data_IF_925984285145
#
_entry.id   IF_925984285145
#
_cell.length_a   1.000
_cell.length_b   1.000
_cell.length_c   1.000
_cell.angle_alpha   90.00
_cell.angle_beta   90.00
_cell.angle_gamma   90.00
#
_symmetry.space_group_name_H-M   'P 1'
#
loop_
_entity.id
_entity.type
_entity.pdbx_description
1 polymer ?
#
# COMPACT_ATOMS: atom_id res chain seq x y z
N UNK A 1 -16.26 13.12 13.77
CA UNK A 1 -16.27 13.77 13.53
C UNK A 1 -14.42 13.98 14.73
N UNK A 2 -13.38 13.39 12.88
CA UNK A 2 -12.34 13.56 14.11
C UNK A 2 -11.87 14.68 14.03
N UNK A 3 -11.05 14.91 14.74
CA UNK A 3 -10.27 16.38 15.26
C UNK A 3 -8.99 16.22 14.70
N UNK A 4 -8.54 17.19 13.39
CA UNK A 4 -7.23 17.36 12.69
C UNK A 4 -6.32 17.82 13.23
N UNK A 5 -5.21 17.42 14.17
CA UNK A 5 -4.08 17.53 14.80
C UNK A 5 -3.61 19.00 13.92
N UNK A 6 -3.73 20.02 14.57
CA UNK A 6 -2.47 21.19 14.16
C UNK A 6 -1.61 20.95 13.54
N UNK A 7 -0.38 19.58 14.33
CA UNK A 7 0.39 19.60 13.82
C UNK A 7 0.70 19.16 12.46
N UNK A 8 -0.35 18.18 11.45
CA UNK A 8 0.08 18.01 10.22
C UNK A 8 -0.52 19.09 9.28
N UNK A 9 -0.43 20.39 9.56
CA UNK A 9 -0.69 21.17 8.49
C UNK A 9 0.37 21.59 7.67
N UNK A 10 1.68 21.04 7.60
CA UNK A 10 2.90 20.76 6.37
C UNK A 10 2.68 19.41 5.70
N UNK A 11 1.62 18.58 5.97
CA UNK A 11 1.80 17.17 5.15
C UNK A 11 0.72 17.10 4.12
N UNK A 12 1.42 16.92 2.91
CA UNK A 12 0.27 16.78 1.67
C UNK A 12 -0.11 15.56 1.38
N UNK A 13 -0.88 14.75 1.13
CA UNK A 13 -1.65 13.68 0.48
C UNK A 13 -1.86 13.53 -0.89
N UNK A 14 -0.77 12.91 -1.76
CA UNK A 14 -1.49 13.09 -2.83
C UNK A 14 -1.25 11.53 -3.81
N UNK A 15 -1.76 11.34 -4.63
CA UNK A 15 -1.70 10.39 -5.81
C UNK A 15 -0.13 10.25 -6.33
N UNK A 16 0.63 8.89 -5.95
CA UNK A 16 2.14 8.67 -6.58
C UNK A 16 1.86 8.81 -8.29
N UNK A 17 2.56 9.76 -8.68
CA UNK A 17 2.78 10.55 -10.19
C UNK A 17 4.42 10.36 -10.25
N UNK A 18 4.84 10.16 -12.09
CA UNK A 18 6.10 9.89 -12.38
C UNK A 18 7.50 11.20 -11.41
N UNK A 19 7.20 12.33 -10.98
CA UNK A 19 7.47 13.45 -10.49
C UNK A 19 8.09 12.38 -9.17
N UNK A 20 7.03 11.64 -8.53
CA UNK A 20 7.06 11.39 -7.22
C UNK A 20 8.17 10.32 -6.94
N UNK A 21 8.62 9.74 -8.31
CA UNK A 21 9.85 8.49 -8.32
C UNK A 21 11.31 9.08 -8.08
N UNK A 22 11.64 9.61 -6.73
CA UNK A 22 12.90 10.24 -6.36
C UNK A 22 12.94 8.83 -5.27
N UNK A 23 14.34 9.42 -4.88
CA UNK A 23 15.16 8.63 -3.49
C UNK A 23 14.49 8.20 -2.45
N UNK A 24 13.90 9.70 -2.07
CA UNK A 24 13.01 9.71 -0.60
C UNK A 24 11.66 9.15 -0.48
N UNK A 25 11.19 8.52 -1.83
CA UNK A 25 9.80 7.17 -2.34
C UNK A 25 10.62 5.91 -1.86
N UNK A 26 11.64 5.75 -2.81
CA UNK A 26 11.91 4.37 -2.40
C UNK A 26 13.06 4.38 -1.18
N UNK A 27 13.68 5.00 -0.41
CA UNK A 27 13.96 5.30 1.26
C UNK A 27 12.84 4.87 2.08
N UNK A 28 11.74 5.63 1.85
CA UNK A 28 10.33 5.23 2.58
C UNK A 28 10.09 3.72 2.23
N UNK A 29 10.09 3.40 0.87
CA UNK A 29 9.60 1.82 0.79
C UNK A 29 10.77 1.07 1.77
N UNK A 30 11.83 1.24 1.36
CA UNK A 30 12.52 0.49 2.33
C UNK A 30 12.66 0.50 4.19
N UNK A 31 11.97 1.11 4.67
CA UNK A 31 11.27 1.15 5.90
C UNK A 31 10.10 -0.37 6.15
N UNK A 32 9.27 -0.08 4.75
CA UNK A 32 9.01 -1.58 5.15
C UNK A 32 9.53 -3.10 4.80
N UNK A 33 10.13 -2.83 3.73
CA UNK A 33 10.80 -4.37 3.62
C UNK A 33 11.85 -3.97 2.81
N UNK A 34 13.11 -5.01 2.36
CA UNK A 34 14.00 -4.66 1.31
C UNK A 34 13.59 -4.51 0.38
N UNK A 35 13.97 -3.38 -0.85
CA UNK A 35 13.40 -3.31 -1.96
C UNK A 35 14.79 -3.46 -2.74
N UNK A 36 14.60 -3.96 -4.03
CA UNK A 36 15.49 -4.17 -4.95
C UNK A 36 15.81 -2.83 -5.17
N UNK A 37 17.54 -2.90 -5.99
CA UNK A 37 18.34 -1.98 -6.26
C UNK A 37 17.67 -0.89 -7.50
N UNK A 38 17.20 -2.40 -8.40
CA UNK A 38 16.61 -2.40 -9.59
C UNK A 38 15.32 -0.64 -9.38
N UNK A 39 14.53 -1.08 -8.23
CA UNK A 39 13.83 0.59 -8.71
C UNK A 39 14.33 1.94 -8.64
N UNK A 40 15.66 1.75 -8.33
CA UNK A 40 16.29 3.04 -8.24
C UNK A 40 16.21 3.53 -9.63
N UNK A 41 16.60 2.81 -10.61
CA UNK A 41 16.24 3.64 -11.72
C UNK A 41 15.57 3.75 -12.27
N UNK A 42 14.65 4.84 -12.73
CA UNK A 42 14.34 5.91 -13.46
C UNK A 42 13.03 5.08 -14.31
N UNK A 43 13.97 4.67 -14.90
CA UNK A 43 12.80 4.07 -16.41
C UNK A 43 12.30 2.51 -15.90
N UNK A 44 13.18 2.17 -15.16
CA UNK A 44 12.38 0.53 -14.34
C UNK A 44 11.11 1.16 -13.99
N UNK A 45 11.69 2.24 -12.75
CA UNK A 45 10.26 2.61 -11.75
C UNK A 45 9.22 3.20 -12.29
N UNK A 46 9.22 3.42 -13.93
CA UNK A 46 8.72 4.89 -14.58
C UNK A 46 7.25 3.34 -15.14
N UNK A 47 8.21 2.30 -15.30
CA UNK A 47 7.48 1.27 -16.03
C UNK A 47 6.58 0.29 -15.02
N UNK A 48 6.77 0.30 -13.74
CA UNK A 48 6.11 -0.30 -12.61
C UNK A 48 4.98 0.87 -12.58
N UNK A 49 5.29 1.82 -12.54
CA UNK A 49 3.97 2.96 -11.92
C UNK A 49 3.00 2.82 -13.12
N UNK A 50 3.89 2.65 -14.47
CA UNK A 50 3.12 2.63 -15.79
C UNK A 50 1.46 1.36 -15.62
N UNK A 51 2.46 0.60 -15.04
CA UNK A 51 2.04 -1.22 -15.26
C UNK A 51 0.96 -1.15 -14.12
N UNK A 52 1.00 -0.72 -13.10
CA UNK A 52 -0.04 -0.18 -11.52
C UNK A 52 -1.04 0.59 -12.27
N UNK A 53 -1.24 1.36 -12.96
CA UNK A 53 -2.06 2.81 -13.30
C UNK A 53 -2.69 1.79 -14.45
N UNK A 54 -2.13 0.98 -15.59
CA UNK A 54 -2.85 0.16 -16.04
C UNK A 54 -3.80 -0.67 -15.77
N UNK A 55 -3.11 -1.34 -14.42
CA UNK A 55 -4.35 -2.03 -14.10
C UNK A 55 -6.06 -1.31 -13.34
N UNK A 56 -6.11 -0.46 -13.15
CA UNK A 56 -6.87 0.87 -13.16
C UNK A 56 -7.73 0.64 -11.63
N UNK A 57 -7.57 -0.68 -10.95
CA UNK A 57 -7.53 -0.86 -9.29
C UNK A 57 -7.07 -0.73 -8.24
N UNK A 58 -5.62 -0.24 -8.51
CA UNK A 58 -4.72 0.09 -7.92
C UNK A 58 -4.35 1.66 -7.38
N UNK A 59 -4.85 2.18 -6.43
CA UNK A 59 -3.90 3.31 -6.30
C UNK A 59 -2.39 3.34 -5.05
N UNK A 60 -1.94 4.19 -5.41
CA UNK A 60 -0.48 4.48 -4.51
C UNK A 60 -0.88 6.31 -3.95
N UNK A 61 -0.88 6.26 -2.73
CA UNK A 61 -0.76 7.25 -2.10
C UNK A 61 0.45 7.77 -1.75
N UNK A 62 0.92 9.03 -1.57
CA UNK A 62 2.14 9.57 -0.76
C UNK A 62 1.89 11.01 -0.09
N UNK A 63 2.69 10.68 1.58
CA UNK A 63 2.59 11.87 2.39
C UNK A 63 4.23 12.50 2.47
N UNK A 64 3.58 13.97 1.52
CA UNK A 64 4.83 14.13 1.15
C UNK A 64 4.94 15.78 2.20
N UNK A 65 6.23 15.87 3.04
CA UNK A 65 6.56 17.28 3.63
C UNK A 65 7.40 17.87 3.20
N UNK A 66 7.29 18.71 2.83
CA UNK A 66 8.44 19.96 2.28
C UNK A 66 8.44 19.56 0.61
N UNK A 67 9.67 18.70 0.70
CA UNK A 67 10.04 17.95 -1.06
C UNK A 67 10.18 16.80 -0.87
N UNK A 68 9.98 15.87 -0.02
CA UNK A 68 10.18 14.53 1.02
C UNK A 68 9.34 13.77 1.12
N UNK A 69 9.34 12.97 0.14
CA UNK A 69 8.28 11.66 0.67
C UNK A 69 8.17 11.20 1.96
N UNK A 70 7.82 10.60 3.00
CA UNK A 70 7.56 10.41 4.21
C UNK A 70 6.43 9.78 4.46
N UNK A 71 6.02 9.35 3.76
CA UNK A 71 5.37 7.95 3.97
C UNK A 71 4.45 7.28 2.69
N UNK A 72 3.66 6.32 2.47
CA UNK A 72 3.18 5.97 1.29
C UNK A 72 2.18 4.47 2.21
N UNK A 73 1.33 4.18 1.01
CA UNK A 73 0.34 3.44 1.52
C UNK A 73 -0.69 3.06 -0.14
N UNK A 74 -0.54 1.90 -0.36
CA UNK A 74 -1.52 1.36 -1.63
C UNK A 74 -2.54 0.96 -1.34
N UNK A 75 -3.59 1.11 -2.41
CA UNK A 75 -5.34 0.71 -2.05
C UNK A 75 -5.39 -0.16 -3.44
N UNK A 76 -6.26 -1.26 -3.05
CA UNK A 76 -6.73 -2.14 -3.92
C UNK A 76 -8.16 -2.23 -4.01
N UNK A 77 -8.29 -2.02 -4.87
CA UNK A 77 -10.23 -1.77 -5.01
C UNK A 77 -10.64 -3.04 -6.20
N UNK A 78 -10.89 -4.46 -5.46
CA UNK A 78 -11.40 -5.15 -5.96
C UNK A 78 -12.73 -5.41 -5.84
N UNK A 79 -13.18 -5.89 -7.63
CA UNK A 79 -14.58 -5.81 -8.06
C UNK A 79 -15.28 -7.60 -7.55
N UNK A 80 -16.08 -7.63 -7.02
CA UNK A 80 -16.78 -9.20 -6.45
C UNK A 80 -17.88 -9.44 -7.80
N UNK A 81 -18.18 -10.42 -7.24
CA UNK A 81 -19.72 -10.93 -7.95
C UNK A 81 -21.10 -11.16 -6.39
N UNK A 82 -20.09 -11.56 -5.40
CA UNK A 82 -21.14 -11.62 -4.50
C UNK A 82 -21.35 -9.80 -3.66
N UNK A 83 -22.44 -9.50 -3.11
CA UNK A 83 -23.30 -8.54 -2.85
C UNK A 83 -23.47 -7.50 -3.94
N UNK A 84 -24.11 -7.82 -4.73
CA UNK A 84 -24.77 -7.39 -5.78
C UNK A 84 -23.41 -6.84 -7.02
N UNK A 85 -22.39 -7.45 -7.09
CA UNK A 85 -21.65 -6.61 -7.78
C UNK A 85 -20.57 -5.69 -6.94
N UNK A 86 -20.36 -6.15 -5.49
CA UNK A 86 -20.20 -4.86 -4.75
C UNK A 86 -18.39 -5.40 -4.89
N UNK A 87 -17.34 -3.96 -4.13
CA UNK A 87 -15.84 -3.62 -4.27
C UNK A 87 -16.25 -3.81 -3.15
N UNK A 88 -14.72 -3.99 -2.25
CA UNK A 88 -14.07 -4.05 -1.61
C UNK A 88 -12.52 -3.42 -1.96
N UNK A 89 -11.92 -2.71 -0.81
CA UNK A 89 -10.58 -2.13 -0.50
C UNK A 89 -10.06 -2.68 0.33
N UNK A 90 -8.59 -3.23 -0.04
CA UNK A 90 -7.73 -3.74 0.60
C UNK A 90 -6.53 -2.58 0.46
N UNK A 91 -6.35 -2.59 2.09
CA UNK A 91 -4.99 -1.79 1.92
C UNK A 91 -3.78 -2.29 2.50
N UNK A 92 -2.91 -1.88 1.67
CA UNK A 92 -1.41 -2.53 1.42
C UNK A 92 -0.09 -1.48 1.77
N UNK A 93 0.92 -2.00 2.51
CA UNK A 93 2.35 -1.43 1.68
C UNK A 93 2.09 -0.27 2.88
N UNK A 94 1.34 0.14 3.64
CA UNK A 94 0.98 1.04 4.89
C UNK A 94 3.06 1.47 5.43
N UNK A 95 3.26 2.38 5.20
CA UNK A 95 4.92 2.80 5.96
C UNK A 95 4.87 4.16 6.12
N UNK A 96 5.25 4.97 7.15
CA UNK A 96 6.37 6.29 7.15
C UNK A 96 7.93 6.10 7.55
N UNK A 97 8.49 7.16 6.79
CA UNK A 97 9.56 6.67 6.89
C UNK A 97 10.61 7.15 8.22
N UNK A 98 11.76 6.43 8.32
CA UNK A 98 11.67 6.29 9.87
C UNK A 98 12.63 8.14 9.94
N UNK A 99 12.03 8.23 11.29
CA UNK A 99 11.52 9.75 11.92
C UNK A 99 11.47 10.36 11.58
N UNK A 100 9.79 9.87 10.89
CA UNK A 100 8.76 10.95 10.75
C UNK A 100 7.62 10.28 11.47
N UNK A 101 7.65 9.51 12.65
CA UNK A 101 7.07 8.92 12.75
C UNK A 101 5.82 9.07 13.80
N UNK A 102 4.71 9.37 14.63
CA UNK A 102 4.45 10.16 15.48
C UNK A 102 3.76 11.56 15.25
N UNK A 103 4.12 11.46 14.01
CA UNK A 103 3.23 12.81 12.97
C UNK A 103 1.98 12.98 12.76
N UNK A 104 1.64 11.29 12.71
CA UNK A 104 -0.10 11.30 12.41
C UNK A 104 0.51 10.49 10.91
N UNK A 105 1.55 10.57 9.90
CA UNK A 105 1.66 10.41 8.79
C UNK A 105 0.59 9.16 8.50
N UNK A 106 0.58 7.83 9.47
CA UNK A 106 -0.03 6.75 8.81
C UNK A 106 -1.57 7.07 9.01
N UNK A 107 -1.65 8.06 9.87
CA UNK A 107 -3.40 8.24 10.17
C UNK A 107 -4.24 8.93 9.01
N UNK A 108 -3.24 9.80 8.49
CA UNK A 108 -3.51 10.55 7.00
C UNK A 108 -3.72 10.00 6.05
N UNK A 109 -3.09 8.91 5.71
CA UNK A 109 -2.56 8.15 4.50
C UNK A 109 -4.08 7.15 4.59
N UNK A 110 -4.36 6.59 5.53
CA UNK A 110 -5.41 5.60 5.96
C UNK A 110 -6.74 6.45 6.01
N UNK A 111 -7.05 7.69 6.00
CA UNK A 111 -8.18 8.50 6.09
C UNK A 111 -8.06 8.56 4.62
N UNK A 112 -6.84 8.97 3.88
CA UNK A 112 -7.39 8.99 2.16
C UNK A 112 -7.63 7.69 1.58
N UNK A 113 -6.99 6.70 2.14
CA UNK A 113 -7.90 5.35 1.22
C UNK A 113 -9.13 5.33 1.89
N UNK A 114 -9.63 5.63 3.25
CA UNK A 114 -11.39 5.50 3.50
C UNK A 114 -11.98 6.33 2.77
N UNK A 115 -11.73 7.50 2.09
CA UNK A 115 -11.89 8.30 1.23
C UNK A 115 -12.69 7.43 -0.17
N UNK A 116 -11.23 7.08 -0.41
CA UNK A 116 -11.39 6.93 -2.23
C UNK A 116 -12.18 5.55 -1.82
N UNK A 117 -12.40 4.55 -0.56
CA UNK A 117 -13.33 3.45 -0.78
C UNK A 117 -14.75 3.65 -0.62
N UNK A 118 -15.16 4.88 -0.16
CA UNK A 118 -16.66 5.70 0.15
C UNK A 118 -16.76 6.02 -1.31
N UNK A 119 -15.71 6.54 -1.66
CA UNK A 119 -16.22 7.73 -3.25
C UNK A 119 -16.43 6.28 -4.54
N UNK A 120 -15.26 5.00 -4.01
CA UNK A 120 -15.33 3.67 -5.27
C UNK A 120 -17.02 3.11 -4.36
N UNK A 121 -17.61 3.28 -3.16
CA UNK A 121 -18.91 2.48 -3.24
C UNK A 121 -18.48 0.90 -2.19
N UNK A 122 -16.85 1.12 -2.18
CA UNK A 122 -16.68 -0.51 -1.19
C UNK A 122 -17.28 -0.40 -0.31
N UNK A 123 -17.88 -1.30 -0.10
CA UNK A 123 -18.84 -2.47 1.41
C UNK A 123 -18.10 -2.50 2.71
N UNK A 124 -16.88 -2.62 2.26
CA UNK A 124 -15.94 -2.72 3.18
C UNK A 124 -14.60 -2.70 2.82
N UNK A 125 -13.53 -2.33 3.58
CA UNK A 125 -11.94 -1.87 3.55
C UNK A 125 -11.50 -2.48 4.97
N UNK A 126 -10.50 -3.89 4.12
CA UNK A 126 -9.72 -4.87 5.05
C UNK A 126 -8.32 -4.39 4.59
N UNK A 127 -6.98 -4.61 5.72
CA UNK A 127 -5.72 -4.70 5.74
C UNK A 127 -5.33 -5.82 6.51
N UNK A 128 -3.92 -6.69 6.31
CA UNK A 128 -3.35 -7.18 7.20
C UNK A 128 -2.10 -6.63 8.03
N UNK A 129 -2.10 -7.28 9.50
CA UNK A 129 -1.23 -6.15 10.20
C UNK A 129 -0.59 -7.07 11.53
N UNK A 130 -0.04 -6.69 11.85
CA UNK A 130 0.91 -7.47 13.05
C UNK A 130 0.35 -7.21 14.18
N UNK A 131 0.08 -8.06 15.26
CA UNK A 131 -0.42 -7.38 16.85
C UNK A 131 0.22 -6.42 17.28
N UNK A 132 0.98 -6.13 16.87
CA UNK A 132 1.85 -4.84 17.44
C UNK A 132 0.88 -3.45 16.75
N UNK A 133 0.88 -3.90 15.67
CA UNK A 133 -0.01 -2.71 14.75
C UNK A 133 -1.56 -2.65 14.87
N UNK A 134 -2.02 -3.45 15.42
CA UNK A 134 -3.54 -3.64 15.40
C UNK A 134 -4.64 -1.99 16.30
N UNK A 135 -3.40 -2.03 17.32
CA UNK A 135 -4.28 -0.71 18.16
C UNK A 135 -4.21 0.15 17.70
N UNK A 136 -3.16 0.81 16.27
CA UNK A 136 -3.08 1.66 15.67
C UNK A 136 -4.15 1.51 14.45
N UNK A 137 -4.33 0.27 14.03
CA UNK A 137 -5.97 0.19 12.91
C UNK A 137 -7.18 -0.01 13.81
N UNK A 138 -7.49 0.08 14.97
CA UNK A 138 -8.43 0.15 15.76
C UNK A 138 -8.78 1.53 16.40
N UNK A 139 -8.36 2.71 16.42
CA UNK A 139 -8.27 3.77 16.58
C UNK A 139 -8.45 4.35 15.67
N UNK A 140 -8.48 3.97 14.21
CA UNK A 140 -8.89 4.43 12.88
C UNK A 140 -10.32 3.83 12.95
N UNK A 141 -10.81 3.03 13.22
CA UNK A 141 -12.15 2.32 13.32
C UNK A 141 -12.05 1.03 12.74
N UNK A 142 -10.94 0.08 12.38
CA UNK A 142 -10.80 -1.23 12.36
C UNK A 142 -11.05 -2.02 13.47
N UNK A 143 -11.52 -3.24 13.18
CA UNK A 143 -11.99 -4.00 14.25
C UNK A 143 -10.93 -5.32 13.78
N UNK A 144 -10.19 -6.60 14.63
CA UNK A 144 -10.31 -8.04 14.18
C UNK A 144 -11.33 -8.69 13.20
N UNK A 145 -10.87 -9.44 11.78
CA UNK A 145 -11.86 -10.14 11.41
C UNK A 145 -10.95 -10.90 10.51
N UNK A 146 -11.09 -12.16 11.17
CA UNK A 146 -10.84 -13.55 10.52
C UNK A 146 -9.47 -13.45 10.38
N UNK A 147 -8.57 -14.64 10.33
CA UNK A 147 -7.25 -15.32 10.06
C UNK A 147 -6.42 -14.88 8.94
N UNK A 148 -5.53 -13.99 8.65
CA UNK A 148 -4.55 -13.85 7.53
C UNK A 148 -3.56 -15.12 7.74
N UNK A 149 -3.41 -15.77 6.40
CA UNK A 149 -3.10 -16.78 6.07
C UNK A 149 -1.96 -16.63 5.15
N UNK A 150 -0.46 -17.08 5.08
CA UNK A 150 0.76 -16.63 3.51
C UNK A 150 0.86 -18.16 3.57
N UNK A 151 1.28 -18.33 2.06
CA UNK A 151 2.06 -19.40 1.45
C UNK A 151 2.68 -18.23 0.43
N UNK A 152 4.72 -18.58 0.97
CA UNK A 152 5.49 -17.57 0.46
C UNK A 152 5.96 -18.82 -1.09
N UNK A 153 5.93 -17.91 -1.92
CA UNK A 153 6.31 -19.38 -3.61
C UNK A 153 7.87 -18.89 -3.41
N UNK A 154 8.53 -19.58 -3.59
CA UNK A 154 10.18 -19.88 -3.46
C UNK A 154 10.39 -19.91 -4.72
N UNK A 155 11.45 -19.10 -5.04
CA UNK A 155 11.81 -19.16 -6.81
C UNK A 155 11.85 -20.65 -7.00
N UNK A 156 12.95 -21.50 -6.14
CA UNK A 156 13.54 -22.87 -6.28
C UNK A 156 12.04 -23.86 -6.45
N UNK A 157 10.88 -23.53 -5.86
CA UNK A 157 9.60 -24.64 -6.18
C UNK A 157 9.24 -24.36 -7.87
N UNK A 158 9.38 -23.42 -8.24
CA UNK A 158 8.98 -22.50 -9.76
C UNK A 158 9.93 -23.27 -10.83
N UNK A 159 11.51 -23.74 -10.22
CA UNK A 159 12.49 -24.22 -11.23
C UNK A 159 12.35 -25.66 -11.02
N UNK A 160 11.65 -26.40 -10.13
CA UNK A 160 11.39 -28.18 -9.96
C UNK A 160 9.70 -28.38 -10.89
N UNK A 161 8.91 -27.45 -10.48
CA UNK A 161 8.06 -27.56 -11.36
C UNK A 161 8.17 -27.83 -12.80
N UNK A 162 8.81 -26.80 -13.20
CA UNK A 162 9.44 -27.05 -14.75
C UNK A 162 10.10 -27.83 -15.19
N UNK A 163 10.77 -28.24 -14.13
CA UNK A 163 11.54 -29.52 -14.13
C UNK A 163 10.43 -30.83 -14.79
N UNK A 164 9.77 -30.81 -13.38
CA UNK A 164 8.87 -31.95 -13.32
C UNK A 164 8.30 -31.84 -15.04
N UNK A 165 7.66 -30.63 -15.57
CA UNK A 165 6.86 -30.92 -16.65
C UNK A 165 7.59 -31.07 -18.01
N UNK A 166 8.91 -30.70 -17.97
CA UNK A 166 9.57 -30.79 -18.87
C UNK A 166 10.56 -32.32 -19.17
N UNK A 167 9.84 -33.18 -18.01
CA UNK A 167 10.92 -34.99 -18.26
C UNK A 167 9.37 -35.83 -18.15
N UNK A 168 7.89 -35.07 -18.27
CA UNK A 168 7.13 -36.10 -17.88
C UNK A 168 6.18 -35.99 -18.78
N UNK A 169 6.15 -34.79 -19.52
CA UNK A 169 5.39 -34.80 -21.40
C UNK A 169 6.54 -35.56 -22.39
#
# INVERSE_FOLDING_TARGET
MIKINKKNSQIQVKELENHHLINSFFDTLSNLTEIGKDVYDKEFSQKILEKIRKSGNIKIFVAIKDTDIVGSITAIIEQKFIHNGGRICHIEDVVTRKGFEKLGIGSILVEKVLELAIQEKCYKVILNCSEYNSKFYEKLGFYKHDIGMRYNIEIWHRLMVLFYISHHI
#
